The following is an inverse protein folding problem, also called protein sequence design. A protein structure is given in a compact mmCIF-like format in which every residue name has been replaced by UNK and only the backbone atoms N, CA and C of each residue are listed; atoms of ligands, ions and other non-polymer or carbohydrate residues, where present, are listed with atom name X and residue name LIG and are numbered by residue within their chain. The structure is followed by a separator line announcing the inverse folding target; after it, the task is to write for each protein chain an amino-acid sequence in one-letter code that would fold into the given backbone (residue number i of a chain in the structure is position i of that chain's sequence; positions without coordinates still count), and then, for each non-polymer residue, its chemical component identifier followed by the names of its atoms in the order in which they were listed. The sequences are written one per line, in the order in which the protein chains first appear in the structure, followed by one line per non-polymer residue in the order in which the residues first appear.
data_IF_687191080207
#
_entry.id   IF_687191080207
#
_cell.length_a   1.000
_cell.length_b   1.000
_cell.length_c   1.000
_cell.angle_alpha   90.00
_cell.angle_beta   90.00
_cell.angle_gamma   90.00
#
_symmetry.space_group_name_H-M   'P 1'
#
loop_
_entity.id
_entity.type
_entity.pdbx_description
1 polymer ?
#
# COMPACT_ATOMS: atom_id res chain seq x y z
N UNK A 1 14.90 4.77 -29.38
CA UNK A 1 14.06 4.61 -28.41
C UNK A 1 12.76 3.38 -29.26
N UNK A 2 13.05 2.85 -30.49
CA UNK A 2 12.24 1.42 -30.66
C UNK A 2 12.48 0.57 -29.71
N UNK A 3 13.64 0.08 -29.28
CA UNK A 3 14.41 -0.91 -28.38
C UNK A 3 13.82 -1.32 -27.20
N UNK A 4 13.24 -0.04 -26.38
CA UNK A 4 12.52 -0.32 -25.28
C UNK A 4 10.97 -0.39 -25.40
N UNK A 5 10.26 -0.29 -26.16
CA UNK A 5 9.27 -0.63 -26.34
C UNK A 5 8.43 -1.57 -26.84
N UNK A 6 10.13 -2.65 -27.31
CA UNK A 6 9.84 -3.83 -27.61
C UNK A 6 10.03 -4.84 -26.26
N UNK A 7 10.37 -3.82 -25.12
CA UNK A 7 10.88 -4.92 -23.88
C UNK A 7 9.23 -4.67 -23.08
N UNK A 8 8.78 -3.84 -23.35
CA UNK A 8 7.33 -3.71 -23.07
C UNK A 8 6.49 -4.47 -23.29
N UNK A 9 6.43 -5.33 -24.46
CA UNK A 9 5.79 -6.27 -24.90
C UNK A 9 6.00 -7.49 -24.02
N UNK A 10 7.21 -8.07 -23.20
CA UNK A 10 7.38 -9.06 -22.74
C UNK A 10 7.32 -8.96 -21.45
N UNK A 11 7.47 -7.79 -20.58
CA UNK A 11 6.84 -7.28 -19.63
C UNK A 11 5.27 -7.57 -19.58
N UNK A 12 4.43 -6.94 -20.76
CA UNK A 12 2.53 -7.14 -20.43
C UNK A 12 2.26 -8.72 -20.64
N UNK A 13 3.37 -9.46 -21.12
CA UNK A 13 2.92 -10.92 -21.38
C UNK A 13 2.68 -11.85 -19.96
N UNK A 14 4.60 -10.94 -19.24
CA UNK A 14 5.20 -11.41 -17.57
C UNK A 14 3.63 -10.99 -16.95
N UNK A 15 3.50 -10.12 -17.42
CA UNK A 15 2.14 -9.81 -16.31
C UNK A 15 0.39 -10.15 -15.77
N UNK A 16 0.30 -10.20 -17.10
CA UNK A 16 -1.03 -11.26 -17.94
C UNK A 16 -0.92 -12.65 -18.10
N UNK A 17 0.33 -12.82 -18.01
CA UNK A 17 0.24 -14.64 -18.18
C UNK A 17 -0.32 -14.68 -19.52
N UNK A 18 -0.72 -14.31 -20.78
CA UNK A 18 -1.20 -14.38 -21.55
C UNK A 18 -1.00 -13.35 -22.90
N UNK A 19 -0.28 -14.16 -23.86
CA UNK A 19 -0.28 -13.19 -24.54
C UNK A 19 -1.66 -12.38 -25.59
N UNK A 20 -2.58 -13.30 -25.87
CA UNK A 20 -3.99 -12.56 -26.03
C UNK A 20 -4.46 -11.48 -24.60
N UNK A 21 -4.43 -11.45 -23.51
CA UNK A 21 -4.29 -10.41 -22.80
C UNK A 21 -3.67 -9.23 -23.14
N UNK A 22 -2.36 -9.56 -23.23
CA UNK A 22 -1.50 -8.22 -23.11
C UNK A 22 -1.29 -8.01 -24.48
N UNK A 23 -1.48 -8.40 -25.67
CA UNK A 23 -2.08 -7.76 -27.20
C UNK A 23 -3.39 -6.82 -27.30
N UNK A 24 -3.93 -7.45 -26.34
CA UNK A 24 -5.59 -6.65 -26.14
C UNK A 24 -5.27 -5.27 -25.45
N UNK A 25 -4.39 -5.06 -24.30
CA UNK A 25 -3.84 -3.69 -23.40
C UNK A 25 -2.52 -3.43 -24.50
N UNK A 26 -2.60 -3.96 -24.89
CA UNK A 26 -1.11 -3.75 -25.86
C UNK A 26 -2.03 -2.80 -27.46
N UNK A 27 -2.64 -3.51 -27.89
CA UNK A 27 -3.58 -2.76 -28.75
C UNK A 27 -2.98 -2.91 -30.11
N UNK A 28 -2.35 -4.27 -30.15
CA UNK A 28 -1.48 -4.97 -31.06
C UNK A 28 -2.00 -6.34 -31.48
N UNK A 29 -1.17 -6.89 -32.54
CA UNK A 29 -1.88 -8.85 -32.97
C UNK A 29 -1.31 -9.18 -32.06
N UNK A 30 -1.73 -10.36 -31.35
CA UNK A 30 -1.16 -11.33 -30.51
C UNK A 30 0.32 -12.00 -31.61
N UNK A 31 0.35 -12.39 -32.61
CA UNK A 31 1.26 -12.74 -33.88
C UNK A 31 2.63 -11.29 -33.68
N UNK A 32 2.27 -10.57 -33.59
CA UNK A 32 3.34 -9.98 -33.58
C UNK A 32 3.98 -9.24 -31.93
N UNK A 33 3.50 -9.42 -31.04
CA UNK A 33 3.78 -9.64 -29.93
C UNK A 33 4.06 -11.18 -29.65
N UNK A 34 3.74 -12.52 -29.85
CA UNK A 34 4.86 -13.69 -30.34
C UNK A 34 6.54 -13.32 -31.08
N UNK A 35 6.04 -12.74 -31.96
CA UNK A 35 7.34 -13.10 -32.95
C UNK A 35 8.65 -11.97 -31.99
N UNK A 36 7.97 -10.92 -31.46
CA UNK A 36 8.57 -9.99 -30.63
C UNK A 36 9.70 -10.48 -29.31
N UNK A 37 8.68 -11.57 -28.86
CA UNK A 37 9.32 -12.20 -27.35
C UNK A 37 10.32 -13.17 -27.91
N UNK A 38 10.04 -13.61 -29.57
CA UNK A 38 11.05 -15.06 -30.30
C UNK A 38 11.91 -14.21 -30.17
N UNK A 39 12.07 -12.85 -31.25
CA UNK A 39 13.47 -12.15 -31.34
C UNK A 39 14.49 -11.98 -30.34
N UNK A 40 13.70 -11.85 -29.25
CA UNK A 40 14.42 -11.92 -27.95
C UNK A 40 15.03 -12.71 -27.22
N UNK A 41 14.12 -13.95 -27.56
CA UNK A 41 14.65 -15.43 -27.49
C UNK A 41 15.67 -15.98 -28.15
N UNK A 42 15.73 -15.86 -28.99
CA UNK A 42 17.01 -16.08 -30.37
C UNK A 42 17.99 -15.16 -29.65
N UNK A 43 17.71 -13.79 -29.97
CA UNK A 43 19.23 -12.75 -29.16
C UNK A 43 19.52 -13.50 -27.92
N UNK A 44 18.94 -13.84 -26.74
CA UNK A 44 19.26 -14.03 -25.83
C UNK A 44 19.88 -15.38 -25.83
N UNK A 45 19.24 -16.74 -27.08
CA UNK A 45 20.11 -18.08 -26.80
C UNK A 45 19.06 -18.72 -25.87
N UNK A 46 18.21 -18.29 -25.14
CA UNK A 46 16.97 -19.21 -24.29
C UNK A 46 16.00 -18.58 -24.53
N UNK A 47 14.52 -19.56 -23.32
CA UNK A 47 13.85 -19.53 -23.52
C UNK A 47 13.49 -18.14 -22.22
N UNK A 48 12.79 -17.53 -22.61
CA UNK A 48 11.63 -16.22 -21.42
C UNK A 48 10.37 -17.35 -20.69
N UNK A 49 9.81 -17.68 -21.53
CA UNK A 49 8.72 -18.08 -21.17
C UNK A 49 8.79 -19.62 -21.49
N UNK A 50 7.78 -20.38 -20.50
CA UNK A 50 7.30 -21.86 -21.31
C UNK A 50 6.19 -21.85 -21.17
N UNK A 51 5.51 -22.51 -22.03
CA UNK A 51 4.17 -22.50 -22.42
C UNK A 51 3.36 -23.67 -21.66
N UNK A 52 2.22 -22.97 -21.27
CA UNK A 52 1.58 -23.95 -20.60
C UNK A 52 -0.15 -24.09 -21.17
N UNK A 53 -0.20 -25.30 -20.72
CA UNK A 53 -2.36 -25.23 -21.52
C UNK A 53 -3.02 -24.20 -21.03
N UNK A 54 -2.57 -23.26 -19.84
CA UNK A 54 -3.40 -22.08 -19.93
C UNK A 54 -2.66 -20.81 -19.87
N UNK A 55 -1.73 -20.84 -20.47
CA UNK A 55 -0.97 -19.69 -20.82
C UNK A 55 0.52 -19.50 -20.90
N UNK A 56 1.26 -18.48 -20.22
CA UNK A 56 2.14 -18.59 -20.43
C UNK A 56 3.15 -18.25 -18.72
N UNK A 57 3.94 -18.90 -18.29
CA UNK A 57 4.92 -18.55 -17.10
C UNK A 57 6.52 -18.43 -17.66
N UNK A 58 6.80 -17.76 -16.71
CA UNK A 58 8.57 -17.15 -16.97
C UNK A 58 9.44 -18.32 -16.90
N UNK A 59 10.04 -18.75 -17.28
CA UNK A 59 11.81 -19.35 -16.80
C UNK A 59 12.33 -18.91 -15.93
N UNK A 60 13.24 -19.25 -15.58
CA UNK A 60 14.17 -18.53 -14.35
C UNK A 60 15.32 -17.50 -15.21
N UNK A 61 15.61 -17.89 -16.37
CA UNK A 61 15.93 -16.59 -17.13
C UNK A 61 14.92 -15.17 -17.49
N UNK A 62 13.73 -15.90 -17.54
CA UNK A 62 12.75 -15.20 -18.00
C UNK A 62 12.34 -14.28 -16.60
N UNK A 63 12.45 -14.55 -15.11
CA UNK A 63 12.46 -13.67 -14.16
C UNK A 63 13.60 -12.87 -14.20
N UNK A 64 14.98 -13.26 -14.66
CA UNK A 64 16.00 -12.18 -14.56
C UNK A 64 15.57 -11.56 -15.57
N UNK A 65 15.46 -11.56 -16.97
CA UNK A 65 15.31 -10.11 -17.99
C UNK A 65 14.06 -9.59 -17.63
N UNK A 66 13.21 -9.77 -17.18
CA UNK A 66 12.01 -9.18 -16.65
C UNK A 66 12.48 -8.12 -15.39
N UNK A 67 13.25 -8.47 -14.74
CA UNK A 67 13.73 -7.80 -13.93
C UNK A 67 14.65 -6.69 -14.32
N UNK A 68 15.58 -7.13 -15.41
CA UNK A 68 16.03 -6.29 -15.51
C UNK A 68 15.22 -5.14 -16.74
N UNK A 69 14.68 -5.43 -17.62
CA UNK A 69 13.23 -4.82 -18.12
C UNK A 69 12.68 -3.32 -17.22
N UNK A 70 11.94 -4.19 -15.62
CA UNK A 70 11.42 -3.16 -15.29
C UNK A 70 12.18 -2.15 -14.71
N UNK A 71 13.94 -2.44 -13.54
CA UNK A 71 14.63 -1.64 -14.01
C UNK A 71 15.08 -0.54 -15.05
N UNK A 72 15.27 -1.13 -16.01
CA UNK A 72 15.23 -0.29 -16.79
C UNK A 72 14.32 0.85 -17.87
N UNK A 73 12.85 0.62 -17.21
CA UNK A 73 12.08 1.13 -17.37
C UNK A 73 11.98 1.87 -16.24
N UNK A 74 11.71 1.84 -15.28
CA UNK A 74 12.25 2.80 -14.32
C UNK A 74 13.23 4.00 -14.08
N UNK A 75 14.07 3.29 -14.61
CA UNK A 75 15.57 4.25 -14.75
C UNK A 75 15.09 5.15 -16.09
N UNK A 76 14.67 4.81 -16.80
CA UNK A 76 14.62 6.16 -18.23
C UNK A 76 12.91 6.86 -17.46
N UNK A 77 12.14 6.40 -16.74
CA UNK A 77 11.09 7.26 -16.32
C UNK A 77 11.87 8.45 -15.10
N UNK A 78 12.82 7.91 -14.66
CA UNK A 78 13.40 8.56 -13.50
C UNK A 78 13.94 9.81 -14.30
N UNK A 79 15.39 9.48 -15.54
CA UNK A 79 15.79 10.20 -16.30
C UNK A 79 15.04 11.43 -16.94
N UNK A 80 13.87 10.93 -17.63
CA UNK A 80 12.58 11.99 -18.14
C UNK A 80 12.33 12.43 -16.92
N UNK A 81 12.02 12.22 -15.63
CA UNK A 81 11.88 13.33 -14.45
C UNK A 81 12.45 14.33 -14.04
N UNK A 82 13.93 13.99 -13.99
CA UNK A 82 14.99 14.51 -14.31
C UNK A 82 15.06 15.59 -15.22
N UNK A 83 14.86 15.38 -16.63
CA UNK A 83 15.28 16.71 -17.68
C UNK A 83 13.91 17.05 -17.41
N UNK A 84 12.38 16.73 -17.77
CA UNK A 84 11.47 17.46 -17.04
C UNK A 84 11.78 18.85 -15.84
N UNK A 85 12.40 18.06 -14.71
CA UNK A 85 12.43 19.17 -13.36
C UNK A 85 13.71 19.99 -13.88
N UNK A 86 14.84 19.94 -14.76
CA UNK A 86 15.82 20.89 -14.89
C UNK A 86 14.89 22.34 -16.08
N UNK A 87 13.94 21.47 -16.75
CA UNK A 87 12.90 22.11 -17.74
C UNK A 87 12.05 23.38 -17.01
N UNK A 88 12.03 23.56 -15.72
CA UNK A 88 11.03 24.31 -14.51
C UNK A 88 10.01 23.51 -14.20
N UNK A 89 9.79 22.48 -15.09
CA UNK A 89 8.63 21.83 -14.98
C UNK A 89 8.49 20.34 -13.52
N UNK A 90 8.25 21.34 -12.73
CA UNK A 90 7.92 20.45 -11.38
C UNK A 90 6.53 18.97 -11.71
N UNK A 91 6.58 19.01 -12.42
CA UNK A 91 5.81 17.34 -13.12
C UNK A 91 6.08 16.18 -12.84
N UNK A 92 5.23 15.13 -12.95
CA UNK A 92 5.48 13.79 -12.86
C UNK A 92 4.51 12.65 -11.70
N UNK A 93 5.00 11.41 -11.57
CA UNK A 93 3.69 10.96 -11.01
C UNK A 93 4.30 10.16 -9.79
N UNK A 94 4.11 10.12 -8.77
CA UNK A 94 4.39 9.34 -7.55
C UNK A 94 3.30 8.21 -7.45
N UNK A 95 3.82 6.86 -7.56
CA UNK A 95 3.27 5.88 -7.43
C UNK A 95 3.75 4.85 -5.88
N UNK A 96 2.21 4.81 -5.04
CA UNK A 96 2.34 4.53 -4.19
C UNK A 96 0.78 3.55 -3.33
N UNK A 97 1.36 2.27 -2.90
CA UNK A 97 0.64 1.57 -2.28
C UNK A 97 0.63 1.90 -0.62
N UNK A 98 -0.54 1.77 -0.23
CA UNK A 98 -0.53 2.46 0.99
C UNK A 98 -1.74 0.99 1.88
N UNK A 99 -1.66 1.07 3.33
CA UNK A 99 -2.79 0.36 4.05
C UNK A 99 -4.05 1.01 3.95
N UNK A 100 -4.86 0.12 4.17
CA UNK A 100 -6.25 0.58 4.39
C UNK A 100 -6.81 1.55 5.20
N UNK A 101 -6.02 1.34 6.11
CA UNK A 101 -6.39 2.28 7.58
C UNK A 101 -5.58 3.58 7.16
N UNK A 102 -5.15 3.95 6.37
CA UNK A 102 -4.60 5.16 5.92
C UNK A 102 -5.54 6.17 4.85
N UNK A 103 -6.01 4.95 3.95
CA UNK A 103 -6.64 5.75 2.88
C UNK A 103 -7.79 6.65 3.04
N UNK A 104 -8.83 6.25 4.05
CA UNK A 104 -9.87 7.43 3.74
C UNK A 104 -9.89 8.73 4.85
N UNK A 105 -8.66 8.62 5.54
CA UNK A 105 -8.62 9.92 6.21
C UNK A 105 -7.07 10.40 6.30
N UNK A 106 -6.19 10.21 6.76
CA UNK A 106 -4.72 10.29 6.36
C UNK A 106 -4.04 11.13 5.38
N UNK A 107 -4.25 9.64 4.27
CA UNK A 107 -3.49 10.09 3.06
C UNK A 107 -3.86 11.31 1.81
N UNK A 108 -5.44 11.49 2.06
CA UNK A 108 -5.75 12.24 1.00
C UNK A 108 -5.69 13.61 1.64
N UNK A 109 -5.29 13.90 2.80
CA UNK A 109 -5.01 15.12 4.03
C UNK A 109 -3.34 15.43 2.78
N UNK A 110 -2.50 14.09 3.39
CA UNK A 110 -1.01 14.53 2.96
C UNK A 110 -1.25 15.09 1.49
N UNK A 111 -1.49 13.78 0.46
CA UNK A 111 -1.93 14.18 -1.01
C UNK A 111 -2.48 15.62 -1.50
N UNK A 112 -3.37 16.14 -0.75
CA UNK A 112 -3.69 17.07 -1.11
C UNK A 112 -3.08 18.60 -0.59
N UNK A 113 -2.36 18.48 0.81
CA UNK A 113 -1.02 19.29 1.03
C UNK A 113 -0.37 19.32 0.18
N UNK A 114 0.41 18.44 -0.77
CA UNK A 114 1.63 18.01 -1.03
C UNK A 114 1.06 18.89 -2.72
N UNK A 115 -0.24 18.18 -3.10
CA UNK A 115 -0.43 19.43 -4.46
C UNK A 115 -0.64 20.38 -4.81
N UNK A 116 -1.05 20.95 -3.36
CA UNK A 116 -1.37 22.78 -3.08
C UNK A 116 0.19 23.41 -3.75
N UNK A 117 1.18 22.84 -3.23
CA UNK A 117 2.59 23.14 -3.77
C UNK A 117 3.53 22.64 -5.08
N UNK A 118 3.01 21.72 -5.56
CA UNK A 118 2.89 20.98 -6.64
C UNK A 118 2.00 20.43 -7.88
N UNK A 119 1.07 21.69 -8.21
CA UNK A 119 -0.29 21.31 -9.23
C UNK A 119 -0.38 20.57 -9.90
N UNK A 120 1.09 20.05 -10.90
CA UNK A 120 1.05 19.48 -11.63
C UNK A 120 1.41 17.92 -11.28
N UNK A 121 1.85 17.59 -10.39
CA UNK A 121 2.02 16.50 -10.10
C UNK A 121 0.70 15.45 -9.87
N UNK A 122 1.20 13.84 -10.42
CA UNK A 122 0.06 13.00 -10.44
C UNK A 122 0.39 11.97 -9.46
N UNK A 123 -0.67 11.30 -9.11
CA UNK A 123 -0.86 10.26 -8.08
C UNK A 123 -1.09 9.10 -8.26
N UNK A 124 -0.83 7.89 -8.57
CA UNK A 124 -1.37 6.61 -8.47
C UNK A 124 -0.74 6.02 -7.36
N UNK A 125 -2.55 5.86 -6.70
CA UNK A 125 -2.59 5.00 -5.43
C UNK A 125 -3.14 3.77 -5.34
N UNK A 126 -2.55 2.65 -4.97
CA UNK A 126 -3.28 1.39 -4.41
C UNK A 126 -3.39 1.16 -2.94
N UNK A 127 -4.42 0.67 -2.70
CA UNK A 127 -4.96 0.33 -1.25
C UNK A 127 -4.61 -1.25 -1.34
N UNK A 128 -3.99 -1.99 -0.26
CA UNK A 128 -4.03 -2.84 -0.82
C UNK A 128 -3.40 -4.02 1.26
N UNK A 129 -3.05 -4.96 1.12
CA UNK A 129 -2.32 -5.58 2.25
C UNK A 129 -0.75 -5.63 2.07
N UNK A 130 -0.15 -6.09 3.12
CA UNK A 130 1.25 -5.93 2.73
C UNK A 130 1.62 -7.45 1.88
N UNK A 131 1.34 -8.15 1.73
CA UNK A 131 2.18 -9.14 0.22
C UNK A 131 1.64 -8.60 -0.75
N UNK A 132 0.94 -8.07 -1.24
CA UNK A 132 0.34 -7.45 -2.51
C UNK A 132 1.45 -6.26 -2.52
N UNK A 133 1.68 -5.47 -1.25
CA UNK A 133 2.60 -4.38 -1.42
C UNK A 133 3.86 -4.35 -1.54
N UNK A 134 4.37 -5.94 -1.18
CA UNK A 134 5.71 -6.66 -1.39
C UNK A 134 6.23 -6.95 -3.05
N UNK A 135 5.23 -7.41 -3.11
CA UNK A 135 4.98 -7.63 -4.78
C UNK A 135 5.26 -6.60 -5.38
N UNK A 136 4.02 -5.43 -5.15
CA UNK A 136 4.30 -4.63 -6.27
C UNK A 136 5.36 -3.23 -5.97
N UNK A 137 6.56 -3.36 -4.99
CA UNK A 137 7.92 -2.78 -5.04
C UNK A 137 8.39 -3.94 -6.38
N UNK A 138 8.48 -4.95 -5.71
CA UNK A 138 9.49 -5.82 -6.72
C UNK A 138 8.89 -6.29 -8.18
N UNK A 139 7.70 -6.11 -8.44
CA UNK A 139 7.78 -5.61 -9.62
C UNK A 139 7.83 -4.46 -10.44
N UNK A 140 8.39 -3.10 -9.61
CA UNK A 140 8.49 -2.15 -10.10
C UNK A 140 6.63 -1.55 -10.27
N UNK A 141 5.66 -1.46 -9.71
CA UNK A 141 4.09 -1.22 -10.18
C UNK A 141 4.29 0.04 -9.41
N UNK A 142 5.00 0.46 -8.04
CA UNK A 142 4.68 1.01 -7.45
C UNK A 142 6.35 1.46 -6.45
N UNK A 143 6.25 2.73 -6.77
CA UNK A 143 7.79 3.65 -6.02
C UNK A 143 7.93 3.26 -4.31
N UNK A 144 6.93 3.84 -4.14
CA UNK A 144 6.89 3.37 -2.57
C UNK A 144 5.44 2.61 -1.58
N UNK A 145 5.89 2.16 -0.78
CA UNK A 145 5.01 1.68 -0.10
C UNK A 145 4.72 2.10 1.14
N UNK A 146 3.77 2.72 1.75
CA UNK A 146 3.50 2.94 3.18
C UNK A 146 2.37 1.92 3.92
N UNK A 147 2.85 0.75 4.41
CA UNK A 147 2.33 -0.35 4.77
C UNK A 147 2.32 -0.36 7.11
N UNK A 148 1.23 -0.85 7.68
CA UNK A 148 1.40 -1.44 8.78
C UNK A 148 1.74 -2.78 8.65
N UNK A 149 3.12 -3.17 10.13
CA UNK A 149 3.43 -4.14 10.02
C UNK A 149 3.97 -4.67 8.91
N UNK A 150 4.89 -3.93 8.18
CA UNK A 150 5.32 -4.44 7.02
C UNK A 150 6.49 -5.75 7.36
N UNK A 151 6.47 -6.57 6.51
CA UNK A 151 7.31 -7.66 6.56
C UNK A 151 8.99 -7.72 7.13
N UNK A 152 10.19 -7.87 7.43
CA UNK A 152 11.26 -7.63 7.70
C UNK A 152 12.15 -8.12 6.42
N UNK A 153 12.16 -7.26 5.40
CA UNK A 153 12.55 -8.01 3.77
C UNK A 153 13.90 -7.25 3.55
N UNK A 154 15.32 -8.20 3.31
CA UNK A 154 16.52 -7.66 3.02
C UNK A 154 16.49 -6.81 1.48
N UNK A 155 15.79 -6.90 0.78
CA UNK A 155 15.65 -6.11 -0.35
C UNK A 155 14.79 -5.12 -0.16
N UNK A 156 14.61 -4.54 0.94
CA UNK A 156 13.35 -3.46 1.10
C UNK A 156 14.53 -1.93 2.05
N UNK A 157 14.46 -1.05 1.98
CA UNK A 157 14.92 0.29 2.70
C UNK A 157 13.47 0.83 3.41
N UNK A 158 13.79 0.61 4.53
CA UNK A 158 12.70 1.34 5.68
C UNK A 158 13.27 3.12 5.50
N UNK A 159 12.48 3.90 4.74
CA UNK A 159 12.55 5.11 4.90
C UNK A 159 12.28 5.58 6.06
N UNK A 160 11.18 5.65 6.72
CA UNK A 160 10.25 6.03 8.18
C UNK A 160 10.26 4.69 8.30
N UNK A 161 9.85 4.65 10.16
CA UNK A 161 9.50 3.41 10.61
C UNK A 161 8.55 4.38 11.78
N UNK A 162 7.52 4.25 12.05
CA UNK A 162 7.21 5.48 12.85
C UNK A 162 5.75 3.80 13.93
N UNK A 163 6.35 4.19 15.20
CA UNK A 163 5.43 2.73 16.03
C UNK A 163 4.12 3.68 16.15
N UNK A 164 2.41 2.78 16.16
CA UNK A 164 1.36 2.75 16.04
C UNK A 164 0.52 2.02 16.62
N UNK A 165 -0.31 2.64 17.90
CA UNK A 165 -0.89 1.99 18.77
C UNK A 165 -2.31 1.50 17.78
N UNK A 166 -3.09 0.44 17.95
CA UNK A 166 -4.50 0.03 17.66
C UNK A 166 -5.63 1.64 18.92
N UNK A 167 -6.47 1.84 18.34
CA UNK A 167 -7.34 2.61 18.90
C UNK A 167 -8.87 1.66 18.19
N UNK A 168 -10.21 2.35 19.48
CA UNK A 168 -11.48 1.84 19.02
C UNK A 168 -11.79 3.36 18.60
N UNK A 169 -12.93 2.59 17.51
CA UNK A 169 -13.33 3.50 16.68
C UNK A 169 -14.65 3.11 16.81
N UNK A 170 -15.68 4.43 17.08
CA UNK A 170 -17.42 4.00 17.28
C UNK A 170 -17.83 5.61 16.85
N UNK A 171 -19.13 5.39 16.36
CA UNK A 171 -19.91 6.62 16.61
C UNK A 171 -20.13 7.96 17.80
N UNK A 172 -19.94 9.27 17.67
CA UNK A 172 -19.38 9.87 18.37
C UNK A 172 -20.77 10.30 19.75
N UNK A 173 -21.77 9.25 19.66
CA UNK A 173 -22.88 8.75 20.33
C UNK A 173 -22.81 7.76 21.21
N UNK A 174 -22.03 7.16 20.66
CA UNK A 174 -21.68 5.83 21.60
C UNK A 174 -21.55 6.03 22.90
N UNK A 175 -21.89 5.00 24.11
CA UNK A 175 -21.75 5.25 25.40
C UNK A 175 -20.25 5.56 25.58
N UNK A 176 -19.35 4.59 25.01
CA UNK A 176 -17.93 4.49 25.08
C UNK A 176 -17.48 5.32 24.48
N UNK A 177 -17.58 6.87 23.70
CA UNK A 177 -16.95 8.11 23.45
C UNK A 177 -17.47 8.71 24.41
N UNK A 178 -17.86 8.67 25.62
CA UNK A 178 -18.21 9.59 26.81
C UNK A 178 -18.08 9.04 28.36
N UNK A 179 -16.89 8.30 27.73
CA UNK A 179 -16.38 7.40 29.11
C UNK A 179 -15.17 8.23 29.16
N UNK A 180 -14.57 8.51 30.08
CA UNK A 180 -13.12 9.78 30.21
C UNK A 180 -11.95 8.51 30.18
N UNK A 181 -10.74 8.65 29.65
CA UNK A 181 -9.57 8.42 29.94
C UNK A 181 -10.09 6.72 28.47
N UNK A 182 -8.60 6.08 28.35
CA UNK A 182 -8.37 4.92 27.83
C UNK A 182 -9.20 4.36 27.94
N UNK A 183 -9.88 3.07 26.65
CA UNK A 183 -10.56 2.16 27.28
C UNK A 183 -9.74 1.04 27.62
N UNK A 184 -10.22 -0.43 27.99
CA UNK A 184 -9.93 -1.56 27.80
C UNK A 184 -10.88 -2.60 27.31
N UNK A 185 -9.83 -3.20 26.72
CA UNK A 185 -10.48 -4.11 25.35
C UNK A 185 -11.40 -5.04 25.84
N UNK A 186 -11.76 -5.30 27.46
CA UNK A 186 -12.30 -5.83 27.64
C UNK A 186 -14.34 -5.31 27.61
N UNK A 187 -14.10 -3.97 27.75
CA UNK A 187 -15.02 -3.42 27.61
C UNK A 187 -15.72 -3.34 26.30
N UNK A 188 -15.20 -3.49 25.23
CA UNK A 188 -15.93 -4.07 23.85
C UNK A 188 -16.50 -4.71 23.70
N UNK A 189 -16.29 -5.74 24.82
CA UNK A 189 -16.75 -7.18 24.61
C UNK A 189 -18.33 -6.97 24.36
N UNK A 190 -19.26 -6.05 25.39
CA UNK A 190 -20.46 -6.03 25.41
C UNK A 190 -21.07 -5.53 24.42
N UNK A 191 -20.28 -4.69 23.45
CA UNK A 191 -21.06 -4.37 22.05
C UNK A 191 -20.93 -4.80 20.99
N UNK A 192 -21.39 -4.74 20.15
CA UNK A 192 -21.59 -5.64 18.21
C UNK A 192 -20.14 -4.42 17.80
N UNK A 193 -19.33 -5.60 17.38
CA UNK A 193 -17.72 -5.58 16.67
C UNK A 193 -18.19 -5.60 15.50
N UNK A 194 -17.59 -5.21 14.68
CA UNK A 194 -17.14 -5.05 13.48
C UNK A 194 -15.65 -4.63 12.91
N UNK A 195 -14.75 -5.84 12.85
CA UNK A 195 -13.96 -6.30 12.28
C UNK A 195 -12.82 -6.39 11.23
N UNK A 196 -11.72 -6.11 10.87
CA UNK A 196 -11.08 -5.63 9.60
C UNK A 196 -10.76 -7.37 9.50
N UNK A 197 -10.90 -8.12 8.69
CA UNK A 197 -10.49 -9.13 8.12
C UNK A 197 -8.80 -9.69 8.95
N UNK A 198 -8.74 -11.18 8.86
CA UNK A 198 -7.71 -11.43 9.42
C UNK A 198 -6.28 -10.97 8.69
N UNK A 199 -6.46 -11.00 7.26
CA UNK A 199 -5.08 -10.59 6.67
C UNK A 199 -4.29 -9.17 6.97
N UNK A 200 -5.02 -8.78 7.73
CA UNK A 200 -4.80 -6.77 8.22
C UNK A 200 -4.12 -6.71 9.35
N UNK A 201 -3.23 -6.30 9.13
CA UNK A 201 -2.21 -6.40 10.21
C UNK A 201 -2.55 -5.45 11.68
N UNK A 202 -3.29 -4.75 11.76
CA UNK A 202 -4.17 -4.39 12.81
C UNK A 202 -4.98 -5.63 13.48
N UNK A 203 -5.51 -6.22 12.63
CA UNK A 203 -6.25 -7.67 13.26
C UNK A 203 -5.32 -8.10 13.75
N UNK A 204 -4.28 -8.62 13.18
CA UNK A 204 -3.12 -9.52 13.56
C UNK A 204 -2.71 -9.61 14.65
N UNK A 205 -2.29 -8.12 14.71
CA UNK A 205 -2.00 -7.14 16.51
C UNK A 205 -2.75 -7.81 17.31
N UNK A 206 -4.33 -7.75 17.27
CA UNK A 206 -5.32 -7.46 18.18
C UNK A 206 -5.19 -8.86 18.14
N UNK A 207 -5.32 -10.43 17.45
CA UNK A 207 -5.60 -11.40 17.59
C UNK A 207 -4.46 -12.34 18.50
N UNK A 208 -3.61 -11.79 18.01
CA UNK A 208 -2.13 -12.14 18.93
C UNK A 208 -2.06 -11.56 20.27
N UNK A 209 -2.30 -10.64 20.73
CA UNK A 209 -2.99 -10.30 22.13
C UNK A 209 -4.06 -10.83 22.68
N UNK A 210 -5.58 -11.20 22.43
CA UNK A 210 -6.15 -11.84 22.85
C UNK A 210 -6.29 -13.38 22.91
N UNK A 211 -5.28 -13.87 21.88
CA UNK A 211 -4.66 -15.34 21.87
C UNK A 211 -4.01 -15.72 23.27
N UNK A 212 -3.69 -14.84 24.13
CA UNK A 212 -3.14 -14.78 25.38
C UNK A 212 -4.56 -14.60 26.96
N UNK A 213 -5.29 -14.04 26.31
CA UNK A 213 -6.64 -13.32 27.18
C UNK A 213 -7.44 -14.95 27.57
N UNK A 214 -8.32 -14.69 28.67
CA UNK A 214 -9.17 -15.30 28.93
C UNK A 214 -10.98 -14.85 28.24
N UNK A 215 -10.96 -13.64 27.52
CA UNK A 215 -11.75 -13.35 27.16
C UNK A 215 -11.73 -13.46 25.49
N UNK A 216 -12.84 -13.43 24.52
CA UNK A 216 -12.72 -13.36 23.60
C UNK A 216 -13.66 -12.04 22.82
N UNK A 217 -13.04 -11.57 21.54
CA UNK A 217 -13.68 -10.37 20.81
C UNK A 217 -14.38 -11.35 20.21
N UNK A 218 -15.36 -11.22 19.34
CA UNK A 218 -16.15 -12.08 18.47
C UNK A 218 -17.07 -11.09 17.13
N UNK A 219 -16.48 -10.76 16.38
CA UNK A 219 -17.10 -10.20 15.08
C UNK A 219 -18.55 -10.19 15.21
N UNK A 220 -19.37 -9.72 14.74
CA UNK A 220 -20.66 -9.72 13.90
C UNK A 220 -20.73 -9.14 12.58
N UNK A 221 -19.63 -8.63 12.32
CA UNK A 221 -19.23 -8.46 10.75
C UNK A 221 -17.84 -8.98 10.78
N UNK A 222 -17.16 -9.10 9.72
CA UNK A 222 -15.84 -8.47 9.19
C UNK A 222 -15.62 -8.68 7.78
N UNK A 223 -14.75 -7.03 7.59
CA UNK A 223 -14.90 -6.73 6.02
C UNK A 223 -13.49 -6.35 5.72
N UNK A 224 -12.62 -6.40 4.66
CA UNK A 224 -11.42 -5.45 4.35
C UNK A 224 -11.26 -4.44 3.85
N UNK A 225 -12.57 -3.71 3.91
CA UNK A 225 -12.74 -2.22 3.46
C UNK A 225 -13.38 -1.47 5.12
N UNK A 226 -11.86 -0.45 5.34
CA UNK A 226 -12.30 0.41 6.16
C UNK A 226 -13.37 1.46 6.19
N UNK A 227 -13.26 1.78 4.79
CA UNK A 227 -14.55 2.77 4.76
C UNK A 227 -16.20 2.16 4.83
N UNK A 228 -16.31 0.46 4.49
CA UNK A 228 -17.50 -0.12 4.94
C UNK A 228 -17.72 -0.12 6.46
N UNK A 229 -16.57 -0.81 7.01
CA UNK A 229 -16.71 -0.61 8.46
C UNK A 229 -16.70 0.60 9.17
N UNK A 230 -16.41 2.00 8.70
CA UNK A 230 -16.54 3.52 9.19
C UNK A 230 -18.27 3.59 9.27
N UNK A 231 -18.63 2.86 7.51
CA UNK A 231 -19.75 3.48 7.47
C UNK A 231 -20.99 2.64 8.07
N UNK A 232 -20.45 1.69 8.64
CA UNK A 232 -21.71 0.19 9.41
C UNK A 232 -21.78 1.41 10.82
N UNK A 233 -21.09 1.78 11.60
CA UNK A 233 -20.68 2.87 13.02
C UNK A 233 -21.95 3.75 12.77
N UNK A 234 -22.21 4.27 11.60
CA UNK A 234 -23.40 5.00 11.24
C UNK A 234 -24.72 4.59 11.77
N UNK A 235 -24.47 3.33 11.59
CA UNK A 235 -26.13 2.81 11.77
C UNK A 235 -26.43 2.03 12.99
N UNK A 236 -25.76 1.26 13.87
CA UNK A 236 -25.29 0.27 14.88
C UNK A 236 -24.77 1.01 15.79
N UNK A 237 -25.11 0.70 17.35
CA UNK A 237 -24.27 1.03 17.63
C UNK A 237 -22.61 -0.15 17.93
N UNK A 238 -22.09 0.04 17.31
CA UNK A 238 -20.90 -0.99 16.95
C UNK A 238 -19.43 -0.55 17.32
N UNK A 239 -18.37 -0.95 17.46
CA UNK A 239 -17.09 -0.55 17.76
C UNK A 239 -16.29 -1.57 16.47
N UNK A 240 -15.26 -0.59 15.93
CA UNK A 240 -14.19 -1.24 14.97
C UNK A 240 -12.85 -0.92 15.82
N UNK A 241 -11.88 -1.45 15.67
CA UNK A 241 -10.46 -1.07 15.61
C UNK A 241 -9.43 -0.63 14.37
N UNK A 242 -8.63 0.08 14.62
CA UNK A 242 -8.08 1.05 13.56
C UNK A 242 -6.68 1.45 14.27
N UNK A 243 -5.61 1.76 13.63
CA UNK A 243 -4.47 2.12 13.69
C UNK A 243 -4.50 3.43 14.12
N UNK A 244 -3.91 3.91 15.18
CA UNK A 244 -4.08 5.94 15.43
C UNK A 244 -4.09 7.02 14.22
N UNK A 245 -3.03 6.62 13.33
CA UNK A 245 -2.68 7.95 12.38
C UNK A 245 -3.81 7.63 11.48
N UNK A 246 -4.59 6.41 11.43
CA UNK A 246 -5.67 6.39 10.67
C UNK A 246 -7.42 6.76 11.29
N UNK A 247 -7.14 6.95 12.71
CA UNK A 247 -8.32 7.00 13.57
C UNK A 247 -8.26 8.54 13.52
N UNK A 248 -9.09 9.00 12.83
CA UNK A 248 -9.32 10.92 12.81
C UNK A 248 -9.95 11.19 13.70
N UNK A 249 -9.87 12.18 15.08
CA UNK A 249 -10.82 13.32 15.12
C UNK A 249 -10.82 14.46 14.84
N UNK A 250 -11.41 14.63 13.91
CA UNK A 250 -11.29 15.64 13.05
C UNK A 250 -12.76 16.34 13.54
N UNK A 251 -13.73 16.57 14.36
CA UNK A 251 -14.83 16.71 14.46
C UNK A 251 -15.92 15.98 13.71
N UNK A 252 -15.75 15.07 13.08
CA UNK A 252 -17.00 14.25 12.09
C UNK A 252 -17.50 13.25 12.94
N UNK A 253 -18.62 12.35 12.61
CA UNK A 253 -19.71 11.83 13.02
C UNK A 253 -19.02 10.73 13.97
N UNK A 254 -17.48 10.47 13.86
CA UNK A 254 -16.76 9.38 14.63
C UNK A 254 -15.82 9.88 16.09
N UNK A 255 -15.59 8.88 16.41
CA UNK A 255 -14.54 9.04 17.56
C UNK A 255 -13.55 7.96 18.03
N UNK A 256 -12.36 8.49 17.94
CA UNK A 256 -11.55 6.83 18.71
C UNK A 256 -10.85 7.15 20.10
N UNK A 257 -10.63 6.22 20.46
CA UNK A 257 -10.48 5.62 22.19
C UNK A 257 -9.06 4.87 22.23
N UNK A 258 -8.28 5.37 23.08
CA UNK A 258 -6.83 4.76 22.89
C UNK A 258 -7.36 3.71 23.96
N UNK A 259 -6.79 2.38 23.44
CA UNK A 259 -6.84 0.77 24.51
C UNK A 259 -5.66 1.31 25.37
N UNK A 260 -6.18 1.26 26.82
CA UNK A 260 -4.93 0.89 27.84
C UNK A 260 -4.70 -0.68 28.04
N UNK A 261 -4.89 -1.53 27.40
CA UNK A 261 -4.29 -3.06 28.15
C UNK A 261 -3.30 -2.73 28.63
N UNK A 262 -2.59 -3.97 29.67
CA UNK A 262 -1.25 -3.94 30.31
C UNK A 262 -0.93 -5.01 29.05
N UNK A 263 1.09 -4.20 28.71
CA UNK A 263 1.69 -5.41 27.34
C UNK A 263 0.52 -5.14 26.22
N UNK A 264 -0.43 -4.51 26.06
CA UNK A 264 -0.88 -4.00 24.31
C UNK A 264 0.24 -3.86 23.81
N UNK A 265 0.01 -4.66 22.27
CA UNK A 265 1.43 -4.28 21.45
C UNK A 265 1.52 -2.98 21.17
N UNK A 266 2.27 -2.22 20.14
CA UNK A 266 2.38 -1.36 19.28
C UNK A 266 2.55 -2.35 18.29
N UNK A 267 2.05 -1.69 17.14
CA UNK A 267 2.67 -2.15 15.36
C UNK A 267 3.58 -0.78 15.24
N UNK A 268 4.00 -1.28 13.80
CA UNK A 268 4.97 -0.04 13.07
C UNK A 268 4.33 0.19 11.69
N UNK A 269 4.26 1.48 11.66
CA UNK A 269 4.16 1.69 9.89
C UNK A 269 5.37 2.07 9.13
N UNK A 270 5.53 1.76 8.13
CA UNK A 270 6.61 2.14 7.61
C UNK A 270 6.36 2.51 6.49
N UNK A 271 7.19 3.41 5.66
CA UNK A 271 7.14 3.65 4.39
C UNK A 271 8.21 3.14 3.98
N UNK A 272 8.52 2.42 3.08
CA UNK A 272 9.37 1.61 2.18
C UNK A 272 9.63 1.77 0.78
N UNK A 273 10.80 1.78 -0.04
CA UNK A 273 11.06 1.26 -1.57
C UNK A 273 12.01 0.25 -0.88
N UNK A 274 12.17 -0.20 -2.82
CA UNK A 274 13.31 -1.21 -3.00
C UNK A 274 14.40 -0.59 -2.97
N UNK A 275 15.45 -1.67 -1.74
CA UNK A 275 16.68 -1.01 -1.43
C UNK A 275 17.71 -1.17 -2.79
N UNK A 276 18.48 0.42 -3.18
CA UNK A 276 19.07 0.72 -4.47
C UNK A 276 18.25 1.46 -5.56
N UNK A 277 16.97 0.90 -5.67
CA UNK A 277 16.30 1.79 -6.46
C UNK A 277 16.28 3.05 -6.36
N UNK A 278 16.58 4.16 -7.33
CA UNK A 278 16.56 5.18 -7.56
C UNK A 278 15.16 5.45 -7.79
N UNK A 279 14.35 6.62 -6.82
CA UNK A 279 13.02 7.02 -7.84
C UNK A 279 13.18 8.17 -8.52
N UNK A 280 11.80 8.35 -9.05
CA UNK A 280 11.91 10.03 -9.43
C UNK A 280 12.03 11.22 -8.64
N UNK A 281 12.35 12.20 -9.01
CA UNK A 281 12.70 13.52 -8.23
C UNK A 281 11.39 13.87 -7.20
N UNK A 282 10.73 13.47 -7.83
CA UNK A 282 8.93 14.58 -7.06
C UNK A 282 9.09 13.26 -6.19
N UNK A 283 9.44 12.25 -6.19
CA UNK A 283 9.17 11.02 -4.92
C UNK A 283 9.68 10.95 -3.94
N UNK A 284 10.97 11.77 -4.15
CA UNK A 284 12.02 12.45 -2.70
C UNK A 284 11.19 13.16 -2.21
N UNK A 285 11.01 14.08 -3.16
CA UNK A 285 9.95 15.23 -2.75
C UNK A 285 8.82 15.05 -1.74
N UNK A 286 8.19 14.25 -2.31
CA UNK A 286 6.99 13.68 -1.68
C UNK A 286 7.56 12.57 -0.71
N UNK A 287 8.46 11.92 -0.60
CA UNK A 287 8.70 11.76 1.04
C UNK A 287 9.08 12.67 2.04
N UNK A 288 9.81 13.92 1.75
CA UNK A 288 10.00 14.10 2.82
C UNK A 288 9.28 15.03 3.69
N UNK A 289 7.80 15.59 2.26
CA UNK A 289 6.40 15.98 3.12
C UNK A 289 5.96 14.95 3.76
N UNK A 290 5.70 13.73 3.55
CA UNK A 290 5.17 12.62 4.09
C UNK A 290 5.70 12.53 5.28
N UNK A 291 7.05 12.49 5.73
CA UNK A 291 7.91 12.58 6.96
C UNK A 291 7.15 13.34 8.05
N UNK A 292 7.16 14.88 7.48
CA UNK A 292 6.66 15.42 8.07
C UNK A 292 5.14 15.46 8.92
N UNK A 293 4.14 15.19 7.41
CA UNK A 293 2.71 14.75 8.02
C UNK A 293 2.60 13.88 8.74
N UNK A 294 3.57 12.57 8.98
CA UNK A 294 3.46 11.60 9.58
C UNK A 294 3.90 12.03 11.25
N UNK A 295 4.81 12.69 11.01
CA UNK A 295 5.47 13.23 12.38
C UNK A 295 4.56 14.18 13.28
N UNK A 296 3.87 15.10 12.58
CA UNK A 296 2.53 15.60 13.08
C UNK A 296 1.45 14.89 13.55
N UNK A 297 0.97 14.16 13.09
CA UNK A 297 0.08 12.96 13.35
C UNK A 297 0.46 12.08 14.76
N UNK A 298 2.00 11.84 14.70
CA UNK A 298 2.64 10.90 15.92
C UNK A 298 2.57 12.03 17.23
N UNK A 299 2.75 13.27 16.81
CA UNK A 299 2.27 14.15 18.05
C UNK A 299 0.91 14.61 18.37
N UNK A 300 0.14 14.83 17.86
CA UNK A 300 -1.64 14.29 17.61
C UNK A 300 -1.69 13.16 18.49
N UNK A 301 -1.43 12.60 18.33
CA UNK A 301 -1.99 10.57 18.96
C UNK A 301 -1.13 10.46 20.15
N UNK A 302 -0.34 11.25 20.67
CA UNK A 302 0.68 11.32 21.87
C UNK A 302 1.53 9.82 21.57
N UNK A 303 1.68 9.00 20.22
CA UNK A 303 2.53 8.08 20.40
C UNK A 303 4.50 9.00 19.66
#
# INVERSE_FOLDING_TARGET
MNHLRFLHYVDEVARTGSVRQASERLHVAPSAVLRRIQDIEDELGTAIFERLPRGMRLTAAGELFIHYVRTSSADLERVRSEIEDLQGLRRGSVRLVVSQALAPTFLPKVVASFRERHTLVGFQIRVTDHVQALSALRNFDTDLALIFNLADESDLERIVELEQRLCVIMHRDHPLAKVPGPLKLRDCADYPLVMPNREIGGRQLLDRFLSRRSFRLQPVVECNSFEFLRGYLQYEQALSFQISVGAVNDGGPFASRDIEDRSFPKGKLALAALRGRQLPVIAYSFIEHLKLELERAAVEHGT
#
